data_IF_657387395268
#
_entry.id   IF_657387395268
#
_cell.length_a   1.000
_cell.length_b   1.000
_cell.length_c   1.000
_cell.angle_alpha   90.00
_cell.angle_beta   90.00
_cell.angle_gamma   90.00
#
_symmetry.space_group_name_H-M   'P 1'
#
loop_
_entity.id
_entity.type
_entity.pdbx_description
1 polymer ?
#
# COMPACT_ATOMS: atom_id res chain seq x y z
N UNK A 1 -1.17 16.90 -23.38
CA UNK A 1 -3.03 16.89 -23.10
C UNK A 1 -3.23 15.20 -22.86
N UNK A 2 -2.91 14.08 -22.96
CA UNK A 2 -3.25 13.14 -22.25
C UNK A 2 -2.27 12.28 -21.26
N UNK A 3 -1.46 12.90 -20.61
CA UNK A 3 -0.77 12.41 -19.23
C UNK A 3 -1.22 13.41 -18.68
N UNK A 4 -2.04 14.68 -18.61
CA UNK A 4 -3.27 15.27 -17.17
C UNK A 4 -4.25 13.85 -16.94
N UNK A 5 -5.16 13.28 -18.18
CA UNK A 5 -5.97 12.53 -18.44
C UNK A 5 -5.58 11.34 -17.16
N UNK A 6 -4.58 10.75 -17.16
CA UNK A 6 -3.63 9.52 -16.77
C UNK A 6 -3.56 10.09 -15.37
N UNK A 7 -3.23 11.12 -14.83
CA UNK A 7 -3.38 11.86 -13.44
C UNK A 7 -4.40 11.88 -12.83
N UNK A 8 -5.73 12.51 -13.39
CA UNK A 8 -7.11 12.21 -12.96
C UNK A 8 -7.72 10.97 -12.35
N UNK A 9 -7.59 10.11 -13.85
CA UNK A 9 -7.69 8.81 -13.45
C UNK A 9 -7.11 7.82 -12.40
N UNK A 10 -6.10 8.32 -12.45
CA UNK A 10 -5.25 7.68 -11.03
C UNK A 10 -5.38 8.73 -9.82
N UNK A 11 -6.18 9.69 -9.84
CA UNK A 11 -6.21 10.88 -8.77
C UNK A 11 -7.85 10.26 -8.16
N UNK A 12 -8.43 9.69 -9.28
CA UNK A 12 -10.15 9.28 -8.53
C UNK A 12 -9.93 8.21 -8.22
N UNK A 13 -8.87 7.15 -7.96
CA UNK A 13 -8.63 6.05 -6.95
C UNK A 13 -8.12 6.73 -5.69
N UNK A 14 -8.01 7.43 -5.33
CA UNK A 14 -7.23 8.03 -3.83
C UNK A 14 -8.78 8.47 -2.90
N UNK A 15 -9.88 9.07 -3.90
CA UNK A 15 -11.12 9.45 -2.85
C UNK A 15 -12.38 7.82 -3.08
N UNK A 16 -12.16 6.57 -3.35
CA UNK A 16 -13.12 5.47 -3.12
C UNK A 16 -13.39 5.74 -1.39
N UNK A 17 -14.28 6.27 -1.59
CA UNK A 17 -14.72 5.19 -0.29
C UNK A 17 -15.96 4.24 0.13
N UNK A 18 -15.56 3.39 1.04
CA UNK A 18 -16.90 2.05 0.93
C UNK A 18 -17.13 2.26 2.09
N UNK A 19 -18.79 2.31 2.60
CA UNK A 19 -19.62 1.88 3.78
C UNK A 19 -18.85 0.69 4.58
N UNK A 20 -19.50 0.62 5.82
CA UNK A 20 -19.45 -0.73 6.48
C UNK A 20 -20.61 -2.29 5.57
N UNK A 21 -21.20 -1.56 5.21
CA UNK A 21 -22.11 -2.73 4.67
C UNK A 21 -21.30 -2.97 3.25
N UNK A 22 -20.57 -2.10 2.46
CA UNK A 22 -19.91 -2.93 1.91
C UNK A 22 -18.58 -3.63 2.10
N UNK A 23 -18.02 -2.44 3.02
CA UNK A 23 -16.65 -3.54 3.46
C UNK A 23 -17.05 -4.92 4.33
N UNK A 24 -17.95 -5.06 4.91
CA UNK A 24 -18.50 -6.33 5.30
C UNK A 24 -18.66 -7.57 4.13
N UNK A 25 -19.59 -7.10 2.72
CA UNK A 25 -19.55 -7.94 1.70
C UNK A 25 -18.08 -8.23 1.17
N UNK A 26 -16.71 -6.76 1.06
CA UNK A 26 -16.19 -7.56 0.35
C UNK A 26 -14.91 -8.16 0.73
N UNK A 27 -14.88 -7.86 2.06
CA UNK A 27 -13.89 -8.87 3.44
C UNK A 27 -14.45 -9.95 3.55
N UNK A 28 -16.09 -10.56 3.78
CA UNK A 28 -16.51 -11.55 4.02
C UNK A 28 -16.70 -11.69 5.64
N UNK A 29 -16.85 -10.49 5.99
CA UNK A 29 -17.22 -9.94 7.85
C UNK A 29 -18.61 -9.63 7.81
N UNK A 30 -18.90 -10.55 9.25
CA UNK A 30 -20.30 -9.83 9.35
C UNK A 30 -19.85 -8.11 10.12
N UNK A 31 -21.51 -7.17 9.88
CA UNK A 31 -21.36 -5.91 10.02
C UNK A 31 -20.92 -5.77 11.62
N UNK A 32 -21.24 -6.77 12.57
CA UNK A 32 -20.63 -6.63 13.89
C UNK A 32 -19.47 -6.62 14.19
N UNK A 33 -18.29 -7.61 13.06
CA UNK A 33 -17.01 -7.96 13.37
C UNK A 33 -16.51 -6.55 12.78
N UNK A 34 -16.99 -6.05 11.83
CA UNK A 34 -16.51 -4.55 11.17
C UNK A 34 -16.81 -3.67 12.48
N UNK A 35 -17.80 -3.79 13.25
CA UNK A 35 -17.81 -2.38 14.22
C UNK A 35 -16.66 -2.92 15.45
N UNK A 36 -16.56 -4.20 15.71
CA UNK A 36 -15.92 -3.79 16.93
C UNK A 36 -14.64 -3.99 16.47
N UNK A 37 -14.18 -4.68 15.31
CA UNK A 37 -12.62 -3.83 14.50
C UNK A 37 -13.02 -2.45 14.75
N UNK A 38 -13.31 -1.51 14.46
CA UNK A 38 -13.38 -0.45 14.44
C UNK A 38 -13.49 0.24 16.25
N UNK A 39 -14.03 -0.23 17.22
CA UNK A 39 -13.79 -0.35 18.46
C UNK A 39 -12.36 -0.73 19.09
N UNK A 40 -11.85 -1.85 18.28
CA UNK A 40 -10.29 -2.23 18.90
C UNK A 40 -9.63 -0.71 17.74
N UNK A 41 -10.10 0.06 17.30
CA UNK A 41 -9.02 0.85 16.66
C UNK A 41 -8.78 0.93 15.95
N UNK A 42 -8.53 -0.70 14.46
CA UNK A 42 -7.91 -1.18 14.03
C UNK A 42 -8.49 -0.42 12.24
N UNK A 43 -9.52 -0.42 12.59
CA UNK A 43 -10.46 0.35 11.35
C UNK A 43 -10.54 1.83 11.94
N UNK A 44 -10.71 3.04 10.87
CA UNK A 44 -10.77 4.12 11.60
C UNK A 44 -12.14 4.87 10.43
N UNK A 45 -12.92 4.66 10.53
CA UNK A 45 -13.70 5.49 9.85
C UNK A 45 -13.71 7.04 9.27
N UNK A 46 -13.29 7.64 8.25
CA UNK A 46 -13.25 8.89 7.23
C UNK A 46 -14.30 9.99 8.20
N UNK A 47 -15.76 9.58 8.43
CA UNK A 47 -16.41 10.41 9.30
C UNK A 47 -16.87 9.69 9.99
N UNK A 48 -17.30 9.80 11.47
CA UNK A 48 -17.73 9.75 12.70
C UNK A 48 -18.97 11.23 13.03
N UNK A 49 -20.42 10.07 13.05
CA UNK A 49 -21.86 10.81 13.07
C UNK A 49 -22.61 10.64 12.38
N UNK A 50 -22.38 10.02 11.13
CA UNK A 50 -23.39 9.56 9.77
C UNK A 50 -23.69 8.42 10.49
N UNK A 51 -25.51 8.10 9.77
CA UNK A 51 -25.93 7.08 10.11
C UNK A 51 -25.25 5.83 9.69
N UNK A 52 -24.17 5.88 8.69
CA UNK A 52 -23.30 4.83 8.27
C UNK A 52 -22.48 5.36 8.22
N UNK A 53 -21.56 4.48 8.71
CA UNK A 53 -19.83 4.57 8.98
C UNK A 53 -19.17 4.60 7.65
N UNK A 54 -17.75 5.48 7.32
CA UNK A 54 -18.05 5.74 5.57
C UNK A 54 -15.74 5.19 6.02
N UNK A 55 -15.49 4.64 5.18
CA UNK A 55 -14.26 3.85 4.90
C UNK A 55 -13.09 4.07 4.21
N UNK A 56 -11.67 4.25 3.81
CA UNK A 56 -11.15 4.04 2.70
C UNK A 56 -11.08 2.84 2.26
N UNK A 57 -11.32 2.93 1.10
CA UNK A 57 -11.41 1.52 -0.01
C UNK A 57 -9.56 1.14 0.38
N UNK A 58 -9.08 1.82 0.59
CA UNK A 58 -7.19 1.19 0.60
C UNK A 58 -7.11 0.45 2.32
N UNK A 59 -8.24 -0.02 3.17
CA UNK A 59 -8.17 -1.08 3.72
C UNK A 59 -9.07 -2.66 3.49
N UNK A 60 -9.54 -2.17 2.17
CA UNK A 60 -10.16 -3.66 1.85
C UNK A 60 -9.04 -4.61 1.64
N UNK A 61 -7.98 -4.24 1.12
CA UNK A 61 -7.34 -5.44 0.53
C UNK A 61 -6.03 -5.78 1.77
N UNK A 62 -5.56 -4.87 2.96
CA UNK A 62 -4.89 -5.53 3.98
C UNK A 62 -6.34 -6.57 5.01
N UNK A 63 -7.42 -5.85 4.91
CA UNK A 63 -8.63 -6.26 5.37
C UNK A 63 -8.73 -7.98 5.28
N UNK A 64 -9.42 -8.07 3.82
CA UNK A 64 -9.25 -9.00 3.04
C UNK A 64 -8.30 -10.22 4.18
N UNK A 65 -6.66 -9.45 3.35
CA UNK A 65 -5.64 -10.57 4.01
C UNK A 65 -5.38 -10.69 5.48
N UNK A 66 -5.89 -10.03 6.68
CA UNK A 66 -6.35 -10.26 7.80
C UNK A 66 -7.61 -11.18 7.97
N UNK A 67 -8.36 -11.37 7.00
CA UNK A 67 -9.61 -12.35 7.26
C UNK A 67 -9.49 -13.60 7.14
N UNK A 68 -8.58 -13.51 5.76
CA UNK A 68 -8.11 -14.89 4.97
C UNK A 68 -6.94 -15.41 6.29
N UNK A 69 -6.48 -14.68 6.92
CA UNK A 69 -5.48 -15.40 8.02
C UNK A 69 -6.19 -15.90 9.40
N UNK A 70 -7.10 -15.57 9.28
CA UNK A 70 -8.05 -15.12 10.59
C UNK A 70 -8.07 -17.25 10.25
N UNK A 71 -8.74 -17.40 9.08
CA UNK A 71 -9.56 -18.39 8.74
C UNK A 71 -8.62 -19.71 8.30
N UNK A 72 -7.19 -19.79 8.18
CA UNK A 72 -6.26 -20.52 8.01
C UNK A 72 -5.66 -20.66 8.80
N UNK A 73 -5.40 -19.88 10.08
CA UNK A 73 -4.63 -19.84 11.46
C UNK A 73 -5.89 -19.78 12.66
N UNK A 74 -7.37 -19.90 12.40
CA UNK A 74 -8.23 -19.79 13.18
C UNK A 74 -8.01 -18.80 14.82
N UNK A 75 -8.16 -17.60 14.16
CA UNK A 75 -7.66 -16.14 15.15
C UNK A 75 -8.86 -15.50 15.33
N UNK A 76 -8.77 -15.68 16.61
CA UNK A 76 -9.70 -14.25 17.27
C UNK A 76 -9.91 -12.76 16.85
N UNK A 77 -10.88 -12.04 16.83
CA UNK A 77 -10.99 -11.02 16.06
C UNK A 77 -10.11 -10.10 16.14
N UNK A 78 -9.23 -9.79 18.32
CA UNK A 78 -8.53 -9.21 18.38
C UNK A 78 -7.02 -9.36 17.87
N UNK A 79 -6.61 -10.57 17.40
CA UNK A 79 -5.44 -11.00 16.34
C UNK A 79 -5.60 -10.56 15.45
N UNK A 80 -7.02 -10.24 14.40
CA UNK A 80 -7.01 -9.81 13.34
C UNK A 80 -6.59 -8.12 13.25
N UNK A 81 -7.36 -7.56 14.74
CA UNK A 81 -6.80 -6.10 14.73
C UNK A 81 -5.54 -5.89 14.39
N UNK A 82 -5.12 -6.73 15.11
CA UNK A 82 -3.41 -6.46 15.14
C UNK A 82 -2.62 -6.79 14.31
N UNK A 83 -2.97 -7.70 13.38
CA UNK A 83 -2.53 -8.45 12.07
C UNK A 83 -2.96 -7.16 11.12
N UNK A 84 -4.16 -6.52 11.30
CA UNK A 84 -4.32 -5.43 10.39
C UNK A 84 -3.57 -4.08 10.43
N UNK A 85 -3.28 -4.06 11.70
CA UNK A 85 -2.36 -2.73 11.97
C UNK A 85 -0.70 -3.61 11.58
N UNK A 86 -0.17 -4.27 11.45
CA UNK A 86 0.69 -4.53 10.42
C UNK A 86 1.45 -5.20 9.56
N UNK A 87 0.17 -5.28 8.96
CA UNK A 87 -0.12 -5.23 7.66
C UNK A 87 0.02 -3.50 6.95
N UNK A 88 -0.83 -2.89 7.35
CA UNK A 88 -0.69 -1.62 7.28
C UNK A 88 0.87 -0.50 7.39
N UNK A 89 1.51 -0.92 8.46
CA UNK A 89 2.94 -0.61 8.88
C UNK A 89 3.61 -0.97 7.76
N UNK A 90 3.63 -2.41 7.25
CA UNK A 90 4.46 -3.24 6.21
C UNK A 90 4.26 -2.31 4.93
N UNK A 91 3.09 -2.04 4.99
CA UNK A 91 2.54 -1.10 3.30
C UNK A 91 3.19 0.21 3.16
N UNK A 92 3.24 0.78 4.46
CA UNK A 92 3.44 2.36 4.43
C UNK A 92 5.18 2.01 4.61
N UNK A 93 5.79 1.10 5.45
CA UNK A 93 7.16 0.84 5.16
C UNK A 93 7.55 0.58 3.76
N UNK A 94 7.07 -0.28 2.96
CA UNK A 94 7.05 -0.92 1.61
C UNK A 94 7.15 0.24 0.79
N UNK A 95 6.43 1.07 0.83
CA UNK A 95 5.95 1.99 -0.08
C UNK A 95 7.51 3.03 0.05
N UNK A 96 7.57 3.21 1.17
CA UNK A 96 8.67 4.20 1.37
C UNK A 96 10.30 4.17 0.80
N UNK A 97 10.01 2.36 1.06
CA UNK A 97 11.27 1.88 0.39
C UNK A 97 11.40 2.28 -1.28
N UNK A 98 10.32 1.84 -1.66
CA UNK A 98 10.08 2.17 -2.99
C UNK A 98 10.13 3.76 -3.61
N UNK A 99 9.80 4.63 -2.68
CA UNK A 99 9.85 5.80 -2.93
C UNK A 99 11.31 6.14 -2.95
N UNK A 100 12.27 5.99 -1.89
CA UNK A 100 13.60 5.90 -1.73
C UNK A 100 14.89 5.36 -2.78
N UNK A 101 14.06 4.33 -3.44
CA UNK A 101 14.90 2.98 -4.34
C UNK A 101 14.34 3.68 -5.83
N UNK A 102 13.54 4.77 -6.27
CA UNK A 102 12.86 5.53 -7.16
C UNK A 102 13.48 6.70 -7.27
N UNK A 103 14.58 7.47 -6.05
CA UNK A 103 15.76 8.41 -6.22
C UNK A 103 16.94 8.23 -6.04
N UNK A 104 16.96 6.97 -5.92
CA UNK A 104 17.91 6.66 -6.28
C UNK A 104 18.63 6.57 -8.20
N UNK A 105 19.91 7.40 -8.26
CA UNK A 105 19.75 6.77 -9.88
C UNK A 105 20.56 5.05 -9.77
N UNK A 106 19.87 4.40 -10.65
CA UNK A 106 20.43 3.30 -11.11
C UNK A 106 21.84 2.58 -10.44
N UNK A 107 22.40 1.64 -9.82
CA UNK A 107 24.05 1.05 -9.72
C UNK A 107 24.59 1.04 -10.72
N UNK A 108 24.07 1.00 -12.03
CA UNK A 108 24.35 0.15 -13.38
C UNK A 108 25.44 1.36 -14.35
N UNK A 109 25.19 2.47 -14.08
CA UNK A 109 26.42 3.27 -14.82
C UNK A 109 27.19 4.30 -14.65
N UNK A 110 28.18 3.31 -13.36
CA UNK A 110 29.70 3.63 -13.45
C UNK A 110 30.53 2.59 -13.82
N UNK A 111 29.97 1.77 -14.66
CA UNK A 111 31.11 0.75 -15.44
C UNK A 111 30.93 1.99 -17.05
N UNK A 112 31.92 2.92 -16.88
CA UNK A 112 33.32 3.31 -18.16
C UNK A 112 32.99 4.76 -18.03
N UNK A 113 33.68 4.98 -16.74
CA UNK A 113 34.98 6.40 -17.12
C UNK A 113 36.01 4.76 -16.98
N UNK A 114 36.75 4.36 -18.74
CA UNK A 114 37.41 5.04 -19.50
C UNK A 114 38.32 5.93 -19.04
N UNK A 115 39.17 5.30 -18.27
CA UNK A 115 40.57 5.80 -18.21
C UNK A 115 41.01 6.15 -19.74
N UNK A 116 41.71 7.13 -19.87
CA UNK A 116 42.31 7.51 -21.42
C UNK A 116 43.61 6.88 -21.50
N UNK A 117 43.87 5.61 -21.49
CA UNK A 117 45.26 4.76 -21.81
C UNK A 117 46.23 5.77 -22.68
N UNK A 118 47.02 6.57 -21.89
CA UNK A 118 47.57 7.41 -22.55
C UNK A 118 49.26 7.08 -24.02
N UNK A 119 49.17 5.93 -23.70
CA UNK A 119 50.18 5.13 -23.81
C UNK A 119 49.66 4.43 -25.74
N UNK A 120 49.39 4.69 -26.66
CA UNK A 120 49.02 4.72 -27.94
C UNK A 120 49.30 5.50 -28.95
N UNK A 121 49.85 6.92 -28.24
CA UNK A 121 50.64 7.76 -29.55
C UNK A 121 51.95 7.68 -29.60
N UNK A 122 52.56 6.26 -29.69
CA UNK A 122 53.79 6.15 -30.22
C UNK A 122 53.93 4.92 -30.61
N UNK A 123 53.68 4.69 -31.59
CA UNK A 123 53.98 3.74 -32.64
C UNK A 123 53.88 3.84 -34.51
N UNK A 124 54.50 5.27 -34.56
CA UNK A 124 53.68 4.95 -36.08
C UNK A 124 55.44 5.78 -36.47
N UNK A 125 56.36 4.64 -36.66
CA UNK A 125 57.48 4.58 -37.69
C UNK A 125 57.59 3.27 -37.82
#
# INVERSE_FOLDING_TARGET
>A
MQAQQQAEWMWLDQRTTVTLSELSRFCAMSPAEVDELVEYGALLPLAQGREELVFSAQCITPLRTAGKLRLDFDLDLFSVAMLLGYLNRIEALERRVRSLEAHMPLPGLLATQAEPNPLRASRSD
#
